data_IF_482978518639
#
_entry.id   IF_482978518639
#
_cell.length_a   1.000
_cell.length_b   1.000
_cell.length_c   1.000
_cell.angle_alpha   90.00
_cell.angle_beta   90.00
_cell.angle_gamma   90.00
#
_symmetry.space_group_name_H-M   'P 1'
#
loop_
_entity.id
_entity.type
_entity.pdbx_description
1 polymer ?
#
# COMPACT_ATOMS: atom_id res chain seq x y z
N UNK A 1 -12.79 -25.11 -7.23
CA UNK A 1 -12.25 -23.70 -5.80
C UNK A 1 -10.65 -24.39 -5.02
N UNK A 2 -10.71 -25.45 -4.77
CA UNK A 2 -9.27 -25.83 -4.27
C UNK A 2 -8.18 -25.10 -5.15
N UNK A 3 -8.64 -25.45 -6.58
CA UNK A 3 -6.90 -25.40 -7.42
C UNK A 3 -6.41 -23.62 -7.64
N UNK A 4 -7.65 -22.75 -7.68
CA UNK A 4 -6.72 -21.58 -7.30
C UNK A 4 -6.34 -21.13 -6.46
N UNK A 5 -6.31 -21.85 -4.71
CA UNK A 5 -5.18 -21.82 -3.87
C UNK A 5 -3.80 -22.31 -3.89
N UNK A 6 -4.11 -23.26 -4.59
CA UNK A 6 -2.40 -24.25 -5.07
C UNK A 6 -1.47 -23.66 -6.07
N UNK A 7 -2.12 -22.87 -7.07
CA UNK A 7 -1.82 -21.87 -8.14
C UNK A 7 -1.14 -20.59 -7.47
N UNK A 8 -1.96 -20.26 -6.25
CA UNK A 8 -1.62 -18.81 -5.90
C UNK A 8 -0.35 -18.71 -5.10
N UNK A 9 0.08 -19.92 -4.24
CA UNK A 9 1.17 -20.27 -2.87
C UNK A 9 2.32 -20.13 -3.77
N UNK A 10 2.42 -20.93 -4.39
CA UNK A 10 3.34 -21.81 -5.33
C UNK A 10 4.34 -20.86 -6.28
N UNK A 11 3.40 -19.82 -6.92
CA UNK A 11 3.37 -18.41 -7.71
C UNK A 11 4.30 -17.40 -7.03
N UNK A 12 3.75 -17.35 -5.54
CA UNK A 12 3.91 -15.98 -4.90
C UNK A 12 5.15 -15.59 -4.16
N UNK A 13 5.35 -17.09 -3.52
CA UNK A 13 6.91 -16.96 -3.09
C UNK A 13 8.59 -17.31 -3.67
N UNK A 14 8.11 -17.99 -4.74
CA UNK A 14 9.07 -18.20 -5.38
C UNK A 14 9.02 -17.17 -6.58
N UNK A 15 7.97 -16.33 -6.92
CA UNK A 15 8.01 -15.40 -7.95
C UNK A 15 8.59 -14.41 -7.10
N UNK A 16 8.37 -13.70 -5.26
CA UNK A 16 9.30 -12.88 -5.03
C UNK A 16 10.72 -12.77 -4.59
N UNK A 17 11.08 -13.93 -4.47
CA UNK A 17 12.43 -14.34 -4.85
C UNK A 17 12.94 -14.54 -5.91
N UNK A 18 12.39 -14.48 -7.00
CA UNK A 18 13.07 -14.47 -9.00
C UNK A 18 13.16 -12.82 -9.04
N UNK A 19 12.41 -11.69 -8.56
CA UNK A 19 11.89 -10.44 -8.80
C UNK A 19 12.97 -9.83 -7.79
N UNK A 20 13.51 -10.30 -6.75
CA UNK A 20 14.45 -9.74 -6.13
C UNK A 20 15.82 -10.03 -6.14
N UNK A 21 16.21 -10.97 -7.81
CA UNK A 21 17.12 -10.90 -8.00
C UNK A 21 17.79 -12.16 -7.28
N UNK A 22 16.99 -12.96 -6.67
CA UNK A 22 17.77 -14.32 -6.37
C UNK A 22 18.17 -15.24 -7.24
N UNK A 23 19.59 -16.16 -6.95
CA UNK A 23 19.65 -17.14 -7.99
C UNK A 23 18.92 -18.43 -7.81
N UNK A 24 18.45 -18.99 -9.21
CA UNK A 24 17.67 -20.05 -9.32
C UNK A 24 18.05 -21.15 -8.22
N UNK A 25 19.24 -21.59 -8.38
CA UNK A 25 19.92 -22.42 -6.92
C UNK A 25 19.51 -22.27 -5.65
N UNK A 26 19.60 -20.87 -5.55
CA UNK A 26 19.51 -20.20 -4.06
C UNK A 26 17.63 -20.48 -3.83
N UNK A 27 17.32 -20.03 -4.74
CA UNK A 27 15.49 -20.39 -4.32
C UNK A 27 15.02 -21.66 -4.25
N UNK A 28 15.89 -22.50 -5.09
CA UNK A 28 15.34 -24.45 -5.31
C UNK A 28 16.15 -24.91 -3.81
N UNK A 29 17.57 -24.17 -3.08
CA UNK A 29 18.14 -24.35 -1.98
C UNK A 29 16.62 -24.53 -0.73
N UNK A 30 16.37 -22.98 -0.83
CA UNK A 30 15.40 -22.41 0.58
C UNK A 30 14.15 -23.26 0.80
N UNK A 31 13.78 -23.60 -1.06
CA UNK A 31 12.43 -24.45 -1.44
C UNK A 31 12.42 -25.34 -0.60
N UNK A 32 13.41 -26.54 -1.26
CA UNK A 32 14.07 -27.79 -0.49
C UNK A 32 14.00 -27.94 0.99
N UNK A 33 15.03 -27.04 1.51
CA UNK A 33 15.14 -27.09 2.74
C UNK A 33 13.87 -27.01 4.04
N UNK A 34 12.92 -25.53 3.28
CA UNK A 34 11.94 -25.28 3.73
C UNK A 34 11.00 -26.88 3.98
N UNK A 35 10.38 -27.27 2.97
CA UNK A 35 9.94 -28.48 2.45
C UNK A 35 10.14 -29.50 3.76
N UNK A 36 11.81 -30.01 3.24
CA UNK A 36 12.51 -31.31 3.91
C UNK A 36 11.80 -30.51 6.11
N UNK A 37 12.13 -29.19 6.37
CA UNK A 37 11.97 -29.03 7.56
C UNK A 37 10.34 -28.65 8.21
N UNK A 38 8.98 -28.79 6.96
CA UNK A 38 8.08 -28.31 7.14
C UNK A 38 7.33 -27.21 7.82
N UNK A 39 8.32 -26.03 7.08
CA UNK A 39 8.09 -24.64 7.20
C UNK A 39 7.42 -24.42 5.85
N UNK A 40 7.05 -25.27 4.64
CA UNK A 40 6.73 -25.32 3.42
C UNK A 40 4.94 -25.50 3.63
N UNK A 41 4.41 -24.21 3.45
CA UNK A 41 2.73 -24.17 3.05
C UNK A 41 2.23 -25.19 2.01
N UNK A 42 1.98 -26.40 2.09
CA UNK A 42 1.38 -27.11 0.78
C UNK A 42 -0.27 -27.06 0.93
N UNK A 43 -0.62 -25.88 0.75
CA UNK A 43 -1.97 -25.36 0.72
C UNK A 43 -2.64 -26.14 1.93
N UNK A 44 -3.96 -25.50 2.22
CA UNK A 44 -5.38 -25.87 3.26
C UNK A 44 -4.95 -27.12 4.73
N UNK A 45 -3.89 -27.36 4.89
CA UNK A 45 -3.42 -27.83 6.01
C UNK A 45 -4.44 -27.72 7.41
N UNK A 46 -5.70 -28.70 7.98
CA UNK A 46 -6.18 -28.45 8.75
C UNK A 46 -5.32 -27.82 10.04
N UNK A 47 -5.12 -26.66 10.34
CA UNK A 47 -4.74 -25.96 11.31
C UNK A 47 -5.42 -25.64 12.72
N UNK A 48 -5.57 -25.97 13.70
CA UNK A 48 -6.48 -25.75 14.60
C UNK A 48 -5.76 -24.49 15.32
N UNK A 49 -6.23 -23.52 15.45
CA UNK A 49 -5.94 -22.09 15.89
C UNK A 49 -6.80 -21.95 16.98
N UNK A 50 -6.58 -21.02 18.12
CA UNK A 50 -7.17 -21.18 19.43
C UNK A 50 -8.51 -19.46 18.84
N UNK A 51 -8.08 -18.90 18.22
CA UNK A 51 -9.31 -18.14 17.50
C UNK A 51 -8.76 -17.91 16.10
N UNK A 52 -10.19 -17.60 15.41
CA UNK A 52 -10.24 -17.64 14.00
C UNK A 52 -10.92 -16.64 13.88
N UNK A 53 -10.76 -15.89 12.68
CA UNK A 53 -11.44 -14.65 12.18
C UNK A 53 -11.09 -14.65 10.83
N UNK A 54 -12.75 -14.24 10.14
CA UNK A 54 -13.07 -14.63 8.61
C UNK A 54 -12.85 -13.09 8.28
N UNK A 55 -12.48 -12.71 6.77
CA UNK A 55 -12.22 -11.38 6.31
C UNK A 55 -12.63 -12.01 4.88
N UNK A 56 -14.35 -11.42 4.43
CA UNK A 56 -14.66 -11.00 2.91
C UNK A 56 -13.72 -9.89 2.47
N UNK A 57 -12.54 -10.10 1.51
CA UNK A 57 -11.86 -9.10 0.54
C UNK A 57 -13.24 -7.89 0.15
N UNK A 58 -14.28 -8.87 -0.40
CA UNK A 58 -15.31 -8.41 -0.94
C UNK A 58 -16.20 -7.25 -1.06
N UNK A 59 -15.91 -7.25 0.45
CA UNK A 59 -16.66 -6.25 1.24
C UNK A 59 -15.82 -4.73 1.94
N UNK A 60 -14.47 -5.21 1.25
CA UNK A 60 -13.82 -4.31 1.51
C UNK A 60 -13.52 -2.95 0.89
N UNK A 61 -13.88 -1.76 1.40
CA UNK A 61 -14.09 -0.29 0.78
C UNK A 61 -12.80 0.56 1.26
N UNK A 62 -12.23 1.18 0.53
CA UNK A 62 -11.10 2.39 0.74
C UNK A 62 -11.77 3.01 1.95
N UNK A 63 -10.66 2.90 3.28
CA UNK A 63 -10.29 3.86 4.01
C UNK A 63 -9.30 4.78 4.34
N UNK A 64 -9.34 5.20 5.18
CA UNK A 64 -8.37 6.27 5.98
C UNK A 64 -8.65 6.05 7.34
N UNK A 65 -7.32 5.80 7.83
CA UNK A 65 -7.25 5.93 9.43
C UNK A 65 -6.82 7.23 10.20
N UNK A 66 -7.70 7.14 11.42
CA UNK A 66 -7.54 9.09 12.06
C UNK A 66 -8.45 8.90 12.34
N UNK A 67 -8.59 10.88 12.53
CA UNK A 67 -7.72 11.89 12.58
C UNK A 67 -6.72 11.37 13.94
N UNK A 68 -6.70 10.43 15.27
CA UNK A 68 -6.05 10.41 16.73
C UNK A 68 -5.42 9.10 16.72
N UNK A 69 -5.63 7.97 16.11
CA UNK A 69 -5.49 6.91 16.64
C UNK A 69 -5.51 6.21 15.16
N UNK A 70 -4.37 4.96 14.95
CA UNK A 70 -4.26 4.11 13.81
C UNK A 70 -5.67 3.20 13.49
N UNK A 71 -5.71 2.69 14.96
CA UNK A 71 -7.42 1.90 14.81
C UNK A 71 -8.45 2.18 14.12
N UNK A 72 -8.36 4.02 14.05
CA UNK A 72 -9.69 4.26 13.75
C UNK A 72 -9.96 4.44 12.54
N UNK A 73 -10.93 3.32 11.87
CA UNK A 73 -10.92 3.35 10.24
C UNK A 73 -12.52 4.46 10.05
N UNK A 74 -12.14 5.26 8.78
CA UNK A 74 -12.81 5.70 8.73
C UNK A 74 -13.05 5.60 7.24
N UNK A 75 -14.39 5.36 6.79
CA UNK A 75 -14.27 5.47 5.09
C UNK A 75 -14.14 6.33 4.26
N UNK A 76 -13.86 6.29 3.47
CA UNK A 76 -12.94 7.48 2.74
C UNK A 76 -13.81 8.67 2.04
N UNK A 77 -16.06 7.94 2.07
CA UNK A 77 -16.77 8.48 1.42
C UNK A 77 -16.68 9.58 3.19
N UNK A 78 -16.86 9.12 3.76
CA UNK A 78 -17.17 9.77 5.32
C UNK A 78 -15.96 10.45 6.08
N UNK A 79 -15.03 10.75 4.74
CA UNK A 79 -14.21 11.47 5.82
C UNK A 79 -14.21 12.80 5.59
N UNK A 80 -14.66 13.72 5.22
CA UNK A 80 -14.91 15.20 4.91
C UNK A 80 -15.70 15.13 6.23
N UNK A 81 -17.14 14.51 6.57
CA UNK A 81 -18.34 14.40 7.41
C UNK A 81 -17.60 14.41 8.91
N UNK A 82 -16.24 13.52 8.77
CA UNK A 82 -15.34 13.05 10.32
C UNK A 82 -14.63 14.17 10.75
N UNK A 83 -14.02 14.90 9.27
CA UNK A 83 -13.03 15.74 9.72
C UNK A 83 -13.49 17.73 10.17
N UNK A 84 -14.59 17.38 9.47
CA UNK A 84 -15.60 18.90 9.91
C UNK A 84 -15.84 18.86 11.59
N UNK A 85 -16.63 17.06 11.97
CA UNK A 85 -16.82 16.95 13.19
C UNK A 85 -15.27 17.08 14.06
N UNK A 86 -14.66 16.50 14.44
CA UNK A 86 -13.83 16.12 15.05
C UNK A 86 -12.34 17.65 15.09
N UNK A 87 -12.47 17.97 13.61
CA UNK A 87 -11.03 19.13 13.27
C UNK A 87 -11.89 20.82 13.47
N UNK A 88 -13.05 20.47 12.95
CA UNK A 88 -13.74 21.76 12.94
C UNK A 88 -13.13 22.57 11.49
N UNK A 89 -14.40 23.44 11.17
CA UNK A 89 -13.92 24.51 9.73
C UNK A 89 -13.82 25.48 9.77
N UNK A 90 -12.94 26.30 11.05
CA UNK A 90 -13.06 27.07 11.55
C UNK A 90 -12.08 27.80 10.42
N UNK A 91 -12.20 29.24 9.89
CA UNK A 91 -11.00 29.88 9.21
C UNK A 91 -9.53 30.27 9.92
N UNK A 92 -8.49 29.80 9.57
CA UNK A 92 -7.77 30.16 9.88
C UNK A 92 -6.87 31.62 9.58
N UNK A 93 -6.33 32.63 9.97
CA UNK A 93 -6.02 33.68 9.58
C UNK A 93 -5.08 34.02 8.35
N UNK A 94 -4.73 32.79 7.49
CA UNK A 94 -4.66 33.29 5.84
C UNK A 94 -5.91 32.63 5.92
N UNK A 95 -6.19 33.74 4.81
CA UNK A 95 -7.61 33.90 4.33
C UNK A 95 -8.12 32.42 3.14
N UNK A 96 -6.85 31.17 2.84
CA UNK A 96 -7.57 30.11 2.00
C UNK A 96 -7.05 28.83 2.83
N UNK A 97 -7.16 28.88 4.30
CA UNK A 97 -6.68 27.42 4.71
C UNK A 97 -7.92 27.58 6.47
N UNK A 98 -8.91 26.51 6.19
CA UNK A 98 -9.80 26.34 6.88
C UNK A 98 -9.22 25.04 7.67
N UNK A 99 -9.92 24.82 8.82
CA UNK A 99 -9.71 23.40 9.57
C UNK A 99 -10.10 22.07 8.63
N UNK A 100 -9.36 21.18 8.51
CA UNK A 100 -9.49 20.25 7.27
C UNK A 100 -8.16 20.23 6.36
N UNK A 101 -8.17 21.61 6.05
CA UNK A 101 -7.01 21.52 5.11
C UNK A 101 -5.68 20.87 5.11
N UNK A 102 -5.17 20.09 4.33
CA UNK A 102 -4.01 19.49 4.57
C UNK A 102 -3.23 20.56 3.73
N UNK A 103 -2.31 19.73 5.47
CA UNK A 103 -0.52 20.86 5.26
C UNK A 103 0.44 19.94 4.47
N UNK A 104 0.68 18.54 5.03
CA UNK A 104 1.44 17.74 4.68
C UNK A 104 0.87 16.83 3.85
N UNK A 105 1.02 15.96 2.63
CA UNK A 105 1.28 15.08 1.92
C UNK A 105 1.89 14.09 1.94
N UNK A 106 2.39 13.24 2.48
CA UNK A 106 3.47 12.16 2.71
C UNK A 106 3.33 10.69 2.48
N UNK A 107 4.18 10.23 1.44
CA UNK A 107 4.26 9.08 0.89
C UNK A 107 5.33 8.48 1.57
N UNK A 108 5.43 7.83 2.60
CA UNK A 108 6.27 7.46 3.26
C UNK A 108 6.03 5.74 4.39
N UNK A 109 6.83 5.18 4.77
CA UNK A 109 7.39 4.37 5.29
C UNK A 109 7.21 2.96 4.81
N UNK A 110 7.85 1.94 5.15
CA UNK A 110 7.76 0.73 4.27
C UNK A 110 6.94 -0.20 4.54
N UNK A 111 5.64 0.11 4.63
CA UNK A 111 4.13 -0.73 4.94
C UNK A 111 3.47 -0.36 3.32
N UNK A 112 3.80 0.88 2.75
CA UNK A 112 3.51 1.41 1.54
C UNK A 112 4.60 1.10 0.73
N UNK A 113 5.92 1.85 0.85
CA UNK A 113 6.76 2.21 -0.16
C UNK A 113 7.65 0.84 -0.81
N UNK A 114 7.43 -0.37 -0.36
CA UNK A 114 7.87 -1.07 -0.35
C UNK A 114 7.49 -2.36 -1.39
N UNK A 115 5.54 -1.38 -2.05
CA UNK A 115 4.61 -2.46 -2.15
C UNK A 115 4.88 -1.83 -3.65
N UNK A 116 5.29 -2.07 -5.28
CA UNK A 116 5.64 -1.56 -5.97
C UNK A 116 3.73 -1.00 -6.65
N UNK A 117 3.14 -1.71 -6.26
CA UNK A 117 1.75 -1.69 -7.26
C UNK A 117 0.93 -0.62 -6.52
N UNK A 118 1.29 -0.07 -5.49
CA UNK A 118 0.43 1.33 -5.02
C UNK A 118 1.13 2.22 -4.77
N UNK A 119 2.77 1.66 -5.17
CA UNK A 119 3.61 2.79 -5.44
C UNK A 119 3.63 3.50 -6.90
N UNK A 120 3.34 2.58 -8.22
CA UNK A 120 2.62 2.42 -9.73
C UNK A 120 1.30 3.35 -9.64
N UNK A 121 0.33 2.89 -9.02
CA UNK A 121 -0.78 3.34 -9.06
C UNK A 121 -0.39 5.16 -8.18
N UNK A 122 0.47 5.33 -7.51
CA UNK A 122 0.08 6.53 -7.47
C UNK A 122 0.86 7.62 -8.06
N UNK A 123 1.83 6.79 -8.83
CA UNK A 123 2.54 7.74 -10.30
C UNK A 123 1.09 7.88 -10.99
N UNK A 124 0.45 6.86 -11.39
CA UNK A 124 -0.54 6.90 -12.97
C UNK A 124 -1.54 8.00 -11.96
N UNK A 125 -1.74 8.38 -10.93
CA UNK A 125 -2.59 9.21 -10.43
C UNK A 125 -2.12 10.61 -10.86
N UNK A 126 -1.16 10.93 -10.29
CA UNK A 126 -0.13 11.62 -10.74
C UNK A 126 -0.18 12.13 -12.03
N UNK A 127 0.10 11.46 -12.65
CA UNK A 127 0.27 11.44 -14.33
C UNK A 127 -0.95 11.86 -14.82
N UNK A 128 -2.24 11.15 -14.86
CA UNK A 128 -3.64 11.98 -15.33
C UNK A 128 -3.51 13.77 -14.05
N UNK A 129 -3.31 13.47 -13.68
CA UNK A 129 -3.87 14.62 -12.68
C UNK A 129 -2.94 15.69 -13.53
N UNK A 130 -1.74 15.79 -13.97
CA UNK A 130 -0.54 16.75 -14.46
C UNK A 130 -1.44 16.53 -15.90
N UNK A 131 -1.59 15.78 -16.38
CA UNK A 131 -2.35 15.86 -17.72
C UNK A 131 -3.92 16.50 -17.86
N UNK A 132 -4.66 16.45 -16.58
CA UNK A 132 -6.15 17.72 -16.63
C UNK A 132 -5.50 19.02 -16.02
N UNK A 133 -3.83 19.60 -15.78
CA UNK A 133 -3.91 20.79 -15.45
C UNK A 133 -3.89 20.60 -13.96
N UNK A 134 -4.14 19.95 -13.11
CA UNK A 134 -4.47 19.55 -11.59
C UNK A 134 -2.96 20.06 -10.80
N UNK A 135 -2.86 21.33 -9.87
CA UNK A 135 -2.20 21.41 -9.29
C UNK A 135 -2.12 21.00 -8.03
N UNK A 136 -1.19 20.66 -6.61
CA UNK A 136 -1.37 20.71 -5.55
C UNK A 136 -1.60 22.62 -5.15
N UNK A 137 -2.38 22.83 -3.91
CA UNK A 137 -2.40 23.50 -3.39
C UNK A 137 -0.88 24.34 -3.00
N UNK A 138 -0.30 25.45 -2.93
CA UNK A 138 0.47 26.43 -2.69
C UNK A 138 1.38 26.01 -1.28
N UNK A 139 0.41 26.08 -0.57
CA UNK A 139 0.59 25.82 1.37
C UNK A 139 0.83 23.99 1.48
N UNK A 140 0.58 23.59 0.40
CA UNK A 140 0.32 21.89 0.62
C UNK A 140 2.45 21.57 0.52
N UNK A 141 3.01 21.02 1.72
CA UNK A 141 4.40 19.81 1.51
C UNK A 141 4.68 19.00 1.04
N UNK A 142 4.35 18.69 -0.23
CA UNK A 142 4.47 17.25 -0.26
C UNK A 142 5.85 16.48 -0.21
N UNK A 143 5.63 15.47 0.70
CA UNK A 143 7.08 14.61 1.19
C UNK A 143 6.97 13.04 0.41
N UNK A 144 7.92 12.56 -0.19
CA UNK A 144 7.99 11.67 -0.73
C UNK A 144 9.24 10.64 0.31
N UNK A 145 9.28 9.26 0.53
CA UNK A 145 10.77 8.95 0.78
C UNK A 145 10.17 7.25 0.04
N UNK A 146 11.40 6.94 -0.54
CA UNK A 146 11.26 5.67 -1.24
C UNK A 146 11.75 4.50 -0.12
N UNK A 147 11.22 3.38 0.21
CA UNK A 147 11.84 2.15 0.59
C UNK A 147 13.46 1.39 -0.24
N UNK A 148 14.22 1.36 0.78
CA UNK A 148 15.01 0.69 -0.03
C UNK A 148 15.34 -0.49 -0.46
N UNK A 149 14.60 -1.26 -0.12
CA UNK A 149 14.00 -2.58 -1.46
C UNK A 149 13.04 -2.54 -2.73
N UNK A 150 12.77 -1.13 -2.91
CA UNK A 150 12.29 -0.86 -4.11
C UNK A 150 13.50 -0.70 -4.87
N UNK A 151 13.94 -0.77 -6.52
CA UNK A 151 14.78 -0.28 -6.93
C UNK A 151 14.43 1.07 -7.85
N UNK A 152 15.30 2.09 -7.61
CA UNK A 152 15.19 3.21 -8.84
C UNK A 152 14.55 3.08 -10.04
N UNK A 153 14.57 2.18 -10.62
CA UNK A 153 14.43 1.46 -11.92
C UNK A 153 13.06 1.42 -12.11
N UNK A 154 12.05 0.43 -11.03
CA UNK A 154 10.85 0.36 -11.00
C UNK A 154 9.72 1.65 -11.45
N UNK A 155 10.44 2.55 -10.75
CA UNK A 155 9.35 4.00 -11.19
C UNK A 155 10.11 5.07 -12.31
N UNK A 156 11.25 4.64 -12.92
CA UNK A 156 12.39 5.62 -13.71
C UNK A 156 11.87 4.50 -15.26
N UNK A 157 11.63 3.20 -15.25
CA UNK A 157 11.82 3.16 -16.34
C UNK A 157 10.45 2.96 -17.29
N UNK A 158 9.30 3.17 -16.49
CA UNK A 158 7.85 3.20 -17.31
C UNK A 158 7.52 4.81 -17.26
N UNK A 159 7.83 5.78 -17.12
CA UNK A 159 7.44 7.02 -17.78
C UNK A 159 6.36 7.91 -16.71
N UNK A 160 6.93 7.11 -15.17
CA UNK A 160 5.53 7.51 -14.34
C UNK A 160 6.14 8.71 -13.65
N UNK A 161 7.32 9.51 -14.10
CA UNK A 161 8.17 10.54 -13.64
C UNK A 161 7.29 12.12 -14.19
N UNK A 162 6.66 12.65 -13.50
CA UNK A 162 6.33 14.31 -13.62
C UNK A 162 7.64 14.80 -14.69
N UNK A 163 7.73 15.08 -15.31
CA UNK A 163 8.29 16.16 -15.96
C UNK A 163 7.92 17.41 -15.22
#
# INVERSE_FOLDING_TARGET
MEDLCNISNRRSNNKIFKTLGRHEEQVELVETYSKIQGFWRESDSEITYTDVIELDLSEIEPCLSGPKRPQDRIKLKDVASVVKSEIGDEPSSLDQISGGSVLIAAITSCTNTSNPTVMVAAGLVAKKANALGLKSKEWLKPVWHQDQRLSPSTLKNRDYCLN
#
